data_IF_343258227008
#
_entry.id   IF_343258227008
#
_cell.length_a   1.000
_cell.length_b   1.000
_cell.length_c   1.000
_cell.angle_alpha   90.00
_cell.angle_beta   90.00
_cell.angle_gamma   90.00
#
_symmetry.space_group_name_H-M   'P 1'
#
loop_
_entity.id
_entity.type
_entity.pdbx_description
1 polymer ?
#
# COMPACT_ATOMS: atom_id res chain seq x y z
N UNK A 1 49.49 -11.79 -12.62
CA UNK A 1 48.22 -11.06 -12.18
C UNK A 1 47.61 -12.30 -12.91
N UNK A 2 46.79 -12.56 -12.00
CA UNK A 2 45.45 -13.76 -12.34
C UNK A 2 44.08 -12.95 -13.20
N UNK A 3 43.43 -13.38 -13.32
CA UNK A 3 42.10 -12.46 -14.57
C UNK A 3 41.30 -13.11 -13.67
N UNK A 4 40.62 -12.05 -13.02
CA UNK A 4 39.10 -12.33 -12.25
C UNK A 4 38.41 -12.81 -13.50
N UNK A 5 37.27 -13.71 -12.62
CA UNK A 5 36.27 -13.85 -13.82
C UNK A 5 35.15 -13.01 -13.88
N UNK A 6 35.00 -13.07 -15.46
CA UNK A 6 34.10 -12.30 -15.78
C UNK A 6 32.43 -12.95 -15.67
N UNK A 7 31.80 -11.92 -14.16
CA UNK A 7 30.05 -12.42 -14.57
C UNK A 7 29.44 -12.91 -15.92
N UNK A 8 29.61 -14.16 -15.90
CA UNK A 8 27.97 -14.53 -16.70
C UNK A 8 26.92 -13.48 -16.90
N UNK A 9 26.45 -12.12 -18.04
CA UNK A 9 25.33 -12.36 -18.12
C UNK A 9 24.26 -13.11 -18.06
N UNK A 10 23.07 -12.84 -17.66
CA UNK A 10 22.23 -13.44 -17.53
C UNK A 10 21.73 -13.79 -18.93
N UNK A 11 20.86 -14.70 -20.22
CA UNK A 11 20.20 -14.79 -20.73
C UNK A 11 18.96 -13.78 -20.83
N UNK A 12 18.90 -12.47 -22.08
CA UNK A 12 17.95 -11.72 -22.50
C UNK A 12 16.82 -12.49 -22.48
N UNK A 13 15.64 -12.25 -21.52
CA UNK A 13 14.31 -12.93 -21.84
C UNK A 13 13.18 -12.00 -22.32
N UNK A 14 13.19 -12.67 -23.72
CA UNK A 14 11.77 -12.08 -24.32
C UNK A 14 10.39 -12.19 -23.05
N UNK A 15 10.02 -10.97 -22.83
CA UNK A 15 8.60 -11.11 -22.08
C UNK A 15 7.38 -10.23 -22.32
N UNK A 16 6.88 -11.23 -22.71
CA UNK A 16 5.42 -10.29 -23.05
C UNK A 16 4.85 -9.53 -21.97
N UNK A 17 4.53 -7.91 -22.83
CA UNK A 17 3.59 -7.38 -21.55
C UNK A 17 2.26 -7.93 -21.59
N UNK A 18 1.31 -7.84 -20.76
CA UNK A 18 0.24 -8.31 -20.41
C UNK A 18 -0.66 -7.60 -19.79
N UNK A 19 -1.73 -6.80 -20.52
CA UNK A 19 -2.25 -6.07 -19.39
C UNK A 19 -3.42 -6.87 -18.83
N UNK A 20 -3.52 -7.14 -17.20
CA UNK A 20 -4.29 -8.19 -16.78
C UNK A 20 -5.44 -7.07 -15.89
N UNK A 21 -5.24 -6.29 -15.44
CA UNK A 21 -6.61 -5.02 -15.38
C UNK A 21 -6.47 -3.72 -16.62
N UNK A 22 -7.78 -3.21 -16.40
CA UNK A 22 -7.76 -2.01 -17.27
C UNK A 22 -7.35 -1.21 -16.55
N UNK A 23 -7.19 0.30 -17.53
CA UNK A 23 -7.49 1.43 -17.17
C UNK A 23 -7.82 2.02 -15.56
N UNK A 24 -7.75 2.39 -14.47
CA UNK A 24 -7.78 2.44 -13.39
C UNK A 24 -8.50 1.22 -12.74
N UNK A 25 -8.02 0.06 -13.18
CA UNK A 25 -8.57 -1.09 -12.51
C UNK A 25 -8.30 -1.30 -10.67
N UNK A 26 -7.53 -0.31 -10.27
CA UNK A 26 -7.29 -0.97 -8.78
C UNK A 26 -7.11 1.24 -8.54
N UNK A 27 -8.32 1.53 -7.95
CA UNK A 27 -8.30 2.98 -7.92
C UNK A 27 -7.87 3.57 -6.43
N UNK A 28 -7.22 4.57 -6.70
CA UNK A 28 -7.02 5.17 -5.36
C UNK A 28 -8.28 5.64 -4.21
N UNK A 29 -8.16 5.45 -2.89
CA UNK A 29 -9.21 6.29 -2.49
C UNK A 29 -8.52 7.99 -1.85
N UNK A 30 -8.94 8.67 -2.58
CA UNK A 30 -9.14 10.20 -2.33
C UNK A 30 -9.72 10.89 -1.01
N UNK A 31 -10.25 10.07 -0.48
CA UNK A 31 -11.45 10.83 0.79
C UNK A 31 -11.88 9.39 1.65
N UNK A 32 -10.66 9.27 2.16
CA UNK A 32 -11.06 7.99 3.12
C UNK A 32 -11.82 8.24 4.44
N UNK A 33 -12.60 7.58 4.77
CA UNK A 33 -13.93 7.75 5.83
C UNK A 33 -13.20 6.64 7.27
N UNK A 34 -12.91 6.95 8.59
CA UNK A 34 -12.62 6.25 9.32
C UNK A 34 -14.35 6.08 10.06
N UNK A 35 -13.85 4.96 10.97
CA UNK A 35 -14.61 4.25 11.85
C UNK A 35 -15.19 5.10 13.09
N UNK A 36 -16.27 5.50 13.43
CA UNK A 36 -16.14 6.68 14.24
C UNK A 36 -15.88 5.99 15.96
N UNK A 37 -16.09 4.56 16.24
CA UNK A 37 -15.36 4.09 17.27
C UNK A 37 -14.82 2.76 17.05
N UNK A 38 -14.04 2.14 18.02
CA UNK A 38 -13.77 0.98 18.33
C UNK A 38 -15.25 -0.42 18.26
N UNK A 39 -15.88 -0.17 18.66
CA UNK A 39 -16.91 -1.05 18.51
C UNK A 39 -17.77 -1.30 17.13
N UNK A 40 -17.68 -0.06 16.41
CA UNK A 40 -18.14 -0.79 15.43
C UNK A 40 -16.83 -1.07 14.51
N UNK A 41 -15.65 -0.57 14.95
CA UNK A 41 -14.77 -0.62 13.57
C UNK A 41 -14.16 -2.78 14.45
N UNK A 42 -14.71 -2.81 15.51
CA UNK A 42 -14.40 -4.27 15.54
C UNK A 42 -15.61 -5.62 15.04
N UNK A 43 -16.20 -4.82 14.41
CA UNK A 43 -17.51 -5.35 13.63
C UNK A 43 -17.75 -5.88 12.28
N UNK A 44 -16.17 -5.27 11.53
CA UNK A 44 -15.68 -5.35 10.14
C UNK A 44 -14.14 -5.91 10.24
N UNK A 45 -13.43 -5.76 11.16
CA UNK A 45 -11.70 -6.01 11.62
C UNK A 45 -11.72 -7.06 12.81
N UNK A 46 -10.89 -7.93 12.21
CA UNK A 46 -10.46 -9.16 13.65
C UNK A 46 -9.27 -8.22 14.38
N UNK A 47 -9.08 -8.61 15.73
CA UNK A 47 -7.68 -8.24 16.37
C UNK A 47 -6.16 -8.22 15.80
N UNK A 48 -6.28 -9.41 14.81
CA UNK A 48 -5.33 -9.55 14.64
C UNK A 48 -4.50 -8.79 13.34
N UNK A 49 -5.59 -8.29 12.24
CA UNK A 49 -5.56 -7.61 11.70
C UNK A 49 -4.26 -6.58 11.27
N UNK A 50 -3.09 -6.67 10.14
CA UNK A 50 -2.35 -5.61 9.91
C UNK A 50 -2.49 -4.51 9.56
N UNK A 51 -2.19 -3.19 10.25
CA UNK A 51 -2.19 -2.34 9.90
C UNK A 51 -1.03 -1.34 9.41
N UNK A 52 -0.97 -0.65 8.56
CA UNK A 52 -0.36 0.74 8.63
C UNK A 52 -0.54 1.78 9.72
N UNK A 53 0.04 2.13 10.69
CA UNK A 53 0.08 3.44 11.82
C UNK A 53 0.66 4.48 11.36
N UNK A 54 0.42 5.27 11.18
CA UNK A 54 0.45 6.52 11.32
C UNK A 54 0.02 7.97 12.48
N UNK A 55 1.23 8.62 12.68
CA UNK A 55 0.87 9.81 13.89
C UNK A 55 1.59 10.75 13.44
N UNK A 56 1.18 12.19 13.25
CA UNK A 56 1.25 12.97 12.35
C UNK A 56 0.78 14.56 13.68
N UNK A 57 1.70 15.47 14.29
CA UNK A 57 1.09 15.98 15.06
C UNK A 57 0.05 15.68 15.87
N UNK A 58 -0.04 14.78 16.61
CA UNK A 58 -1.01 13.93 17.81
C UNK A 58 -1.95 13.76 16.82
N UNK A 59 -2.33 13.81 15.51
CA UNK A 59 -3.34 13.05 14.71
C UNK A 59 -3.00 11.38 14.47
N UNK A 60 -4.07 10.19 14.95
CA UNK A 60 -3.33 9.60 14.75
C UNK A 60 -4.57 8.50 13.83
N UNK A 61 -3.67 7.47 12.84
CA UNK A 61 -4.50 7.14 11.80
C UNK A 61 -4.11 5.68 11.25
N UNK A 62 -5.09 4.22 11.20
CA UNK A 62 -4.46 2.96 10.94
C UNK A 62 -5.42 2.78 10.06
N UNK A 63 -4.54 2.27 8.77
CA UNK A 63 -4.86 1.94 7.29
C UNK A 63 -4.95 0.50 7.14
N UNK A 64 -6.06 -0.62 6.81
CA UNK A 64 -6.26 -1.98 6.98
C UNK A 64 -5.05 -2.57 5.70
N UNK A 65 -4.24 -3.90 5.91
CA UNK A 65 -3.24 -4.27 5.33
C UNK A 65 -4.04 -4.89 4.09
N UNK A 66 -5.01 -5.74 4.47
CA UNK A 66 -6.62 -5.82 3.08
C UNK A 66 -6.46 -5.31 2.43
N UNK A 67 -7.43 -3.84 3.03
CA UNK A 67 -8.46 -2.77 2.29
C UNK A 67 -6.76 -2.21 0.93
N UNK A 68 -6.08 -1.76 1.39
CA UNK A 68 -5.01 -1.29 0.11
C UNK A 68 -4.47 -2.49 -0.47
N UNK A 69 -4.82 -3.33 -0.07
CA UNK A 69 -3.97 -4.62 -1.11
C UNK A 69 -5.50 -4.76 -2.68
N UNK A 70 -6.46 -4.12 -2.28
CA UNK A 70 -8.14 -3.74 -3.58
C UNK A 70 -7.58 -2.46 -4.06
N UNK A 71 -6.62 -1.60 -2.81
CA UNK A 71 -6.45 -0.07 -3.16
C UNK A 71 -5.46 0.32 -3.03
N UNK A 72 -4.25 0.34 -3.58
CA UNK A 72 -2.89 0.67 -3.63
C UNK A 72 -2.69 1.63 -2.97
N UNK A 73 -2.97 2.60 -3.12
CA UNK A 73 -2.76 3.69 -2.71
C UNK A 73 -4.49 4.68 -1.79
N UNK A 74 -3.70 5.09 -0.89
CA UNK A 74 -4.64 6.26 0.35
C UNK A 74 -4.23 7.78 0.26
N UNK A 75 -4.81 8.56 -0.67
CA UNK A 75 -4.51 10.01 -0.11
C UNK A 75 -5.65 10.59 1.06
N UNK A 76 -4.76 11.26 1.59
CA UNK A 76 -4.98 11.63 3.37
C UNK A 76 -4.44 12.72 3.42
N UNK A 77 -4.83 13.43 4.80
CA UNK A 77 -4.21 14.68 5.51
C UNK A 77 -4.47 14.04 6.48
N UNK A 78 -3.31 14.46 7.12
CA UNK A 78 -3.17 13.87 8.72
C UNK A 78 -1.95 14.37 9.38
N UNK A 79 -2.81 15.45 10.83
CA UNK A 79 -2.24 16.37 11.34
C UNK A 79 -1.46 17.92 10.04
N UNK A 80 -2.77 17.69 9.41
CA UNK A 80 -2.70 18.85 8.07
C UNK A 80 -1.52 18.25 7.18
N UNK A 81 -1.00 17.51 7.25
CA UNK A 81 0.01 17.29 6.39
C UNK A 81 -0.54 16.41 5.09
N UNK A 82 -0.34 16.49 3.75
CA UNK A 82 -0.92 15.45 2.70
C UNK A 82 0.36 14.46 2.63
N UNK A 83 -0.68 13.61 2.33
CA UNK A 83 0.18 11.75 2.30
C UNK A 83 -0.16 10.95 1.83
N UNK A 84 0.64 10.44 0.90
CA UNK A 84 -0.10 9.07 -0.07
C UNK A 84 0.31 7.67 1.11
N UNK A 85 -0.34 6.69 1.26
CA UNK A 85 -0.76 5.67 1.80
C UNK A 85 -0.17 4.45 1.05
N UNK A 86 0.65 3.88 1.39
CA UNK A 86 0.64 2.48 0.46
C UNK A 86 1.59 1.38 1.36
N UNK A 87 1.74 -0.11 0.30
CA UNK A 87 3.01 -0.96 1.31
C UNK A 87 4.11 -1.88 -0.01
#
# INVERSE_FOLDING_TARGET
PTEEPVAATAPERDLDIVTLLPFDGIPAIDNPHFFPDLETANMFYNDGELVLGVEIDGDARAYSVPLLSSHEIVNDVVGGKPIAVTW
#
